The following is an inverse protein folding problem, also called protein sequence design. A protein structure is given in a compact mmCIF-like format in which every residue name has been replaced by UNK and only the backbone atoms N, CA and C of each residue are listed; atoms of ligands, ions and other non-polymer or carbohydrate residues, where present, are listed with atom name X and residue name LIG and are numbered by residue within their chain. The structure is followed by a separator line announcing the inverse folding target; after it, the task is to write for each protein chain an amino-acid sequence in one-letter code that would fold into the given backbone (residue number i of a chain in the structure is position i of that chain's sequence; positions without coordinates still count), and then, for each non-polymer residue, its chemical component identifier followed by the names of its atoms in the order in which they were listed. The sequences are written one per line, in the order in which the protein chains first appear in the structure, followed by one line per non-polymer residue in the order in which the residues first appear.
data_IF_035020255873
#
_entry.id   IF_035020255873
#
_cell.length_a   1.000
_cell.length_b   1.000
_cell.length_c   1.000
_cell.angle_alpha   90.00
_cell.angle_beta   90.00
_cell.angle_gamma   90.00
#
_symmetry.space_group_name_H-M   'P 1'
#
loop_
_entity.id
_entity.type
_entity.pdbx_description
1 polymer ?
#
# COMPACT_ATOMS: atom_id res chain seq x y z
N UNK A 1 23.86 -0.99 -16.50
CA UNK A 1 23.24 -0.80 -17.08
C UNK A 1 21.95 -1.75 -17.33
N UNK A 2 21.14 -0.98 -16.47
CA UNK A 2 19.89 -1.71 -16.00
C UNK A 2 18.75 -1.28 -17.42
N UNK A 3 17.95 -2.33 -18.02
CA UNK A 3 17.55 -2.05 -19.25
C UNK A 3 16.03 -0.74 -18.64
N UNK A 4 16.30 0.32 -19.49
CA UNK A 4 14.80 1.15 -18.88
C UNK A 4 13.82 0.73 -20.08
N UNK A 5 13.03 0.17 -19.97
CA UNK A 5 11.75 -0.69 -20.56
C UNK A 5 11.00 0.31 -19.94
N UNK A 6 9.99 0.91 -20.56
CA UNK A 6 8.54 0.83 -19.88
C UNK A 6 8.19 -0.11 -18.85
N UNK A 7 8.48 -0.30 -17.45
CA UNK A 7 7.81 -1.31 -16.27
C UNK A 7 6.66 -1.60 -16.68
N UNK A 8 6.26 -1.79 -17.37
CA UNK A 8 4.97 -2.93 -17.86
C UNK A 8 4.40 -3.65 -16.50
N UNK A 9 4.00 -3.28 -15.38
CA UNK A 9 3.33 -3.58 -14.53
C UNK A 9 1.91 -4.14 -14.82
N UNK A 10 1.60 -5.30 -14.27
CA UNK A 10 0.63 -6.23 -15.03
C UNK A 10 -0.30 -5.65 -13.45
N UNK A 11 -1.47 -4.96 -13.09
CA UNK A 11 -2.13 -4.76 -12.99
C UNK A 11 -3.24 -5.07 -12.99
N UNK A 12 -4.02 -6.61 -12.45
CA UNK A 12 -5.30 -7.21 -12.73
C UNK A 12 -5.90 -6.49 -12.08
N UNK A 13 -6.40 -5.20 -12.57
CA UNK A 13 -7.56 -4.51 -12.49
C UNK A 13 -8.71 -4.75 -12.65
N UNK A 14 -9.51 -4.69 -12.01
CA UNK A 14 -11.06 -5.27 -12.61
C UNK A 14 -11.41 -3.87 -13.74
N UNK A 15 -10.83 -3.04 -13.34
CA UNK A 15 -11.04 -1.78 -14.96
C UNK A 15 -9.68 -1.56 -14.97
N UNK A 16 -9.28 -1.52 -16.33
CA UNK A 16 -8.14 -0.80 -17.24
C UNK A 16 -8.81 0.71 -17.32
N UNK A 17 -7.68 1.16 -16.40
CA UNK A 17 -7.31 2.74 -16.31
C UNK A 17 -6.16 3.10 -16.84
N UNK A 18 -5.95 4.25 -17.26
CA UNK A 18 -4.46 5.27 -17.45
C UNK A 18 -4.72 6.41 -16.44
N UNK A 19 -3.47 6.64 -15.58
CA UNK A 19 -3.52 7.20 -14.94
C UNK A 19 -3.99 8.74 -15.09
N UNK A 20 -3.65 9.25 -16.67
CA UNK A 20 -4.45 10.46 -17.19
C UNK A 20 -5.86 10.43 -17.27
N UNK A 21 -6.42 9.99 -17.51
CA UNK A 21 -7.65 9.65 -17.93
C UNK A 21 -8.56 9.99 -16.53
N UNK A 22 -8.11 9.53 -15.51
CA UNK A 22 -9.30 9.84 -14.24
C UNK A 22 -8.77 10.62 -12.94
N UNK A 23 -9.59 11.14 -12.53
CA UNK A 23 -8.90 11.44 -11.13
C UNK A 23 -8.84 10.90 -10.25
N UNK A 24 -7.83 11.25 -8.86
CA UNK A 24 -7.08 10.66 -8.15
C UNK A 24 -8.37 9.79 -7.18
N UNK A 25 -9.38 10.18 -6.91
CA UNK A 25 -10.44 9.79 -6.23
C UNK A 25 -11.13 8.45 -6.81
N UNK A 26 -10.88 8.73 -8.07
CA UNK A 26 -11.67 7.63 -8.98
C UNK A 26 -10.47 6.25 -8.99
N UNK A 27 -9.42 6.59 -9.49
CA UNK A 27 -8.63 5.65 -8.92
C UNK A 27 -8.50 4.95 -7.96
N UNK A 28 -8.28 5.47 -6.78
CA UNK A 28 -8.40 4.94 -5.20
C UNK A 28 -9.93 3.96 -5.13
N UNK A 29 -11.07 4.50 -5.42
CA UNK A 29 -12.08 4.09 -5.90
C UNK A 29 -12.12 2.20 -6.63
N UNK A 30 -11.50 2.64 -8.00
CA UNK A 30 -11.07 1.38 -8.59
C UNK A 30 -10.07 0.35 -7.84
N UNK A 31 -9.20 1.13 -7.51
CA UNK A 31 -8.25 0.02 -6.66
C UNK A 31 -9.08 -0.31 -5.47
N UNK A 32 -9.61 0.04 -4.24
CA UNK A 32 -10.16 -0.67 -3.41
C UNK A 32 -11.58 -1.43 -4.08
N UNK A 33 -12.25 -1.49 -4.96
CA UNK A 33 -12.87 -2.29 -5.74
C UNK A 33 -12.39 -3.63 -6.36
N UNK A 34 -10.93 -3.41 -6.80
CA UNK A 34 -10.14 -4.57 -7.31
C UNK A 34 -10.02 -5.19 -6.08
N UNK A 35 -9.34 -4.64 -5.17
CA UNK A 35 -9.09 -5.73 -3.92
C UNK A 35 -10.13 -6.15 -3.28
N UNK A 36 -11.29 -5.46 -2.84
CA UNK A 36 -13.05 -6.16 -2.29
C UNK A 36 -13.02 -7.53 -3.40
N UNK A 37 -12.89 -7.36 -4.61
CA UNK A 37 -13.56 -8.63 -5.27
C UNK A 37 -12.85 -9.72 -5.68
N UNK A 38 -11.45 -9.39 -5.74
CA UNK A 38 -10.15 -10.22 -5.94
C UNK A 38 -10.12 -10.78 -4.14
N UNK A 39 -10.13 -10.34 -3.08
CA UNK A 39 -9.95 -11.00 -2.03
C UNK A 39 -11.08 -10.16 -1.23
N UNK A 40 -12.13 -10.94 -1.36
CA UNK A 40 -13.32 -10.43 -0.13
C UNK A 40 -13.30 -10.49 1.26
N UNK A 41 -13.40 -9.60 1.86
CA UNK A 41 -13.14 -9.38 3.38
C UNK A 41 -13.69 -10.16 4.21
N UNK A 42 -14.68 -10.79 3.72
CA UNK A 42 -15.24 -12.90 4.31
C UNK A 42 -14.57 -13.33 4.45
N UNK A 43 -13.68 -13.71 3.51
CA UNK A 43 -12.68 -15.05 2.72
C UNK A 43 -11.35 -14.35 3.59
N UNK A 44 -10.73 -13.52 3.17
CA UNK A 44 -9.93 -12.86 3.75
C UNK A 44 -9.80 -11.55 4.59
N UNK A 45 -8.58 -11.78 5.43
CA UNK A 45 -8.37 -10.77 6.58
C UNK A 45 -7.74 -9.75 5.62
N UNK A 46 -8.27 -8.10 5.33
CA UNK A 46 -7.54 -7.16 5.00
C UNK A 46 -6.70 -6.66 6.45
N UNK A 47 -5.85 -6.44 5.92
CA UNK A 47 -4.22 -5.56 6.93
C UNK A 47 -4.19 -4.57 5.81
N UNK A 48 -3.93 -3.55 6.08
CA UNK A 48 -3.82 -2.32 5.62
C UNK A 48 -2.72 -1.82 6.69
N UNK A 49 -1.16 -1.67 6.03
CA UNK A 49 -0.35 -0.69 6.64
C UNK A 49 -0.28 0.52 5.97
N UNK A 50 0.56 1.23 6.91
CA UNK A 50 1.40 2.73 6.77
C UNK A 50 2.36 3.09 6.75
N UNK A 51 3.32 2.91 6.56
CA UNK A 51 4.65 3.48 6.97
C UNK A 51 4.46 4.96 7.19
N UNK A 52 4.98 5.02 8.53
CA UNK A 52 5.48 6.81 8.74
C UNK A 52 6.87 6.95 9.84
N UNK A 53 7.54 8.23 8.40
CA UNK A 53 8.52 8.73 9.94
C UNK A 53 8.82 9.31 10.75
N UNK A 54 8.82 8.98 11.90
CA UNK A 54 8.96 9.31 12.88
C UNK A 54 9.69 11.28 13.68
N UNK A 55 11.36 10.79 13.15
CA UNK A 55 11.90 11.46 12.90
C UNK A 55 13.36 11.06 12.42
N UNK A 56 13.99 11.91 11.55
CA UNK A 56 15.69 11.03 11.56
C UNK A 56 15.76 10.31 12.35
N UNK A 57 16.33 10.79 13.28
CA UNK A 57 16.83 10.04 14.76
C UNK A 57 15.88 9.36 15.50
N UNK A 58 14.86 9.27 15.53
CA UNK A 58 13.61 8.34 15.84
C UNK A 58 13.64 7.07 15.06
N UNK A 59 14.01 7.09 13.69
CA UNK A 59 13.52 5.92 13.32
C UNK A 59 12.08 6.42 12.38
N UNK A 60 11.56 4.77 11.50
CA UNK A 60 10.40 5.19 10.99
C UNK A 60 9.76 4.27 12.20
N UNK A 61 7.98 4.26 11.89
CA UNK A 61 6.88 4.06 12.64
C UNK A 61 6.09 3.20 12.04
N UNK A 62 5.78 1.64 11.70
CA UNK A 62 4.74 0.96 11.00
C UNK A 62 3.06 0.74 11.84
N UNK A 63 2.16 1.38 11.31
CA UNK A 63 1.00 1.25 11.56
C UNK A 63 0.39 0.33 10.77
N UNK A 64 -0.36 -1.07 11.79
CA UNK A 64 -0.98 -1.52 11.15
C UNK A 64 -2.94 -1.52 11.45
N UNK A 65 -3.59 -1.39 10.54
CA UNK A 65 -5.39 -1.89 10.66
C UNK A 65 -5.96 -2.62 9.85
N UNK A 66 -6.46 -3.15 11.13
CA UNK A 66 -7.68 -4.51 10.46
C UNK A 66 -9.03 -4.03 10.94
N UNK A 67 -9.97 -4.36 10.71
CA UNK A 67 -11.29 -4.48 11.10
C UNK A 67 -11.31 -5.21 12.54
N UNK A 68 -10.62 -6.30 12.52
CA UNK A 68 -10.20 -6.54 13.59
C UNK A 68 -9.74 -6.22 14.61
N UNK A 69 -8.60 -5.37 14.59
CA UNK A 69 -7.22 -4.73 15.09
C UNK A 69 -6.97 -3.75 14.46
N UNK A 70 -6.14 -2.96 15.75
CA UNK A 70 -5.50 -2.20 15.13
C UNK A 70 -3.98 -1.84 16.05
N UNK A 71 -3.23 -1.75 15.55
CA UNK A 71 -1.59 -1.40 16.17
C UNK A 71 -0.47 -0.45 15.73
N UNK A 72 0.41 0.00 16.34
CA UNK A 72 1.30 0.89 16.41
C UNK A 72 2.47 -0.12 16.40
N UNK A 73 3.39 0.36 15.75
CA UNK A 73 5.00 -0.58 15.83
C UNK A 73 5.89 0.23 15.46
N UNK A 74 6.62 0.49 17.01
CA UNK A 74 8.17 1.33 16.04
C UNK A 74 8.92 1.01 16.24
N UNK A 75 9.52 1.12 14.70
CA UNK A 75 10.55 0.24 13.73
C UNK A 75 11.57 0.45 14.48
N UNK A 76 12.30 0.82 15.83
CA UNK A 76 13.56 1.55 16.13
C UNK A 76 14.56 2.48 15.51
N UNK A 77 15.45 2.76 15.83
CA UNK A 77 15.90 4.12 15.53
C UNK A 77 16.78 4.16 13.90
N UNK A 78 16.95 5.24 13.34
CA UNK A 78 17.59 4.76 11.92
C UNK A 78 17.19 3.86 11.27
N UNK A 79 15.97 3.45 11.42
CA UNK A 79 15.45 2.58 9.67
C UNK A 79 14.86 3.22 8.91
N UNK A 80 14.55 3.29 7.77
CA UNK A 80 14.10 4.09 6.71
C UNK A 80 12.91 3.39 6.19
N UNK A 81 11.81 3.82 5.75
CA UNK A 81 10.63 3.56 4.97
C UNK A 81 11.02 2.13 4.55
N UNK A 82 11.97 1.91 4.08
CA UNK A 82 12.47 0.60 2.48
C UNK A 82 12.17 -0.46 3.99
N UNK A 83 12.98 -0.33 5.01
CA UNK A 83 12.99 -1.30 5.99
C UNK A 83 12.32 -1.85 7.29
N UNK A 84 10.95 -0.79 6.96
CA UNK A 84 9.62 -1.12 7.39
C UNK A 84 8.62 -2.17 6.84
N UNK A 85 8.77 -2.10 5.14
CA UNK A 85 7.83 -2.88 4.21
C UNK A 85 8.15 -4.02 3.92
N UNK A 86 8.90 -5.45 4.94
CA UNK A 86 9.48 -6.14 4.43
C UNK A 86 8.83 -7.61 5.07
#
# INVERSE_FOLDING_TARGET
MLPSGPNRFKLDLILKVKKRDFSTIAHRSIALDTIYSHFPPKEWLHIYTDGTLLNISQGTGEDAFSDSFSFYLHVGTFTTYFDEEL
#
